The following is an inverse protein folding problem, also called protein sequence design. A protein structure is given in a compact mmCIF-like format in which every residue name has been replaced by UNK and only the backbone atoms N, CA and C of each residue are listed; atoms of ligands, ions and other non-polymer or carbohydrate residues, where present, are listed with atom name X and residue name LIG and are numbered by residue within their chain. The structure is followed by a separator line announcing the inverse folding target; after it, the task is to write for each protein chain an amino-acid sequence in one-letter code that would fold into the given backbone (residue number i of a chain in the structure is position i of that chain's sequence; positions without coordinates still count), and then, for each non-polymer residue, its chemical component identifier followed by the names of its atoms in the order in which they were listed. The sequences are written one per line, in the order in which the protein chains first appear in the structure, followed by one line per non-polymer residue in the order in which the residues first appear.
data_IF_326487709347
#
_entry.id   IF_326487709347
#
_cell.length_a   1.000
_cell.length_b   1.000
_cell.length_c   1.000
_cell.angle_alpha   90.00
_cell.angle_beta   90.00
_cell.angle_gamma   90.00
#
_symmetry.space_group_name_H-M   'P 1'
#
loop_
_entity.id
_entity.type
_entity.pdbx_description
1 polymer ?
#
# COMPACT_ATOMS: atom_id res chain seq x y z
N UNK A 1 48.32 -8.08 -63.28
CA UNK A 1 47.32 -7.03 -63.94
C UNK A 1 45.97 -7.31 -62.78
N UNK A 2 45.61 -6.78 -61.92
CA UNK A 2 45.14 -5.23 -62.14
C UNK A 2 45.03 -4.61 -60.60
N UNK A 3 45.36 -3.57 -60.02
CA UNK A 3 45.74 -2.79 -58.80
C UNK A 3 44.35 -2.58 -57.82
N UNK A 4 44.46 -2.24 -56.71
CA UNK A 4 44.00 -1.78 -55.30
C UNK A 4 42.63 -1.22 -55.55
N UNK A 5 42.55 -1.50 -53.99
CA UNK A 5 42.15 -0.09 -53.37
C UNK A 5 41.74 -0.49 -51.49
N UNK A 6 42.41 -0.17 -50.57
CA UNK A 6 42.08 0.57 -49.42
C UNK A 6 40.92 0.06 -48.19
N UNK A 7 41.89 -0.80 -46.99
CA UNK A 7 41.86 -0.75 -45.86
C UNK A 7 40.93 0.14 -45.10
N UNK A 8 40.63 0.19 -43.69
CA UNK A 8 39.64 0.41 -42.77
C UNK A 8 38.69 1.47 -42.08
N UNK A 9 37.62 1.52 -41.70
CA UNK A 9 37.48 2.25 -40.78
C UNK A 9 36.56 1.52 -39.56
N UNK A 10 36.98 1.61 -38.61
CA UNK A 10 36.71 1.17 -37.40
C UNK A 10 35.27 2.18 -36.85
N UNK A 11 34.70 1.74 -35.44
CA UNK A 11 33.92 2.63 -34.74
C UNK A 11 32.55 2.78 -35.00
N UNK A 12 31.66 2.81 -34.20
CA UNK A 12 31.57 2.60 -32.96
C UNK A 12 30.39 2.15 -32.16
N UNK A 13 31.20 1.09 -30.88
CA UNK A 13 30.42 0.13 -30.28
C UNK A 13 29.50 1.30 -29.39
N UNK A 14 28.16 1.51 -29.45
CA UNK A 14 27.58 2.08 -28.50
C UNK A 14 27.25 0.99 -27.17
N UNK A 15 27.44 0.90 -26.30
CA UNK A 15 27.60 0.44 -25.28
C UNK A 15 26.27 0.92 -24.17
N UNK A 16 24.98 0.11 -24.86
CA UNK A 16 23.60 0.13 -24.20
C UNK A 16 23.88 -0.07 -23.29
N UNK A 17 24.22 0.80 -21.91
CA UNK A 17 24.46 0.91 -20.17
C UNK A 17 22.64 0.88 -20.51
N UNK A 18 21.96 -0.57 -20.00
CA UNK A 18 20.74 -0.85 -19.64
C UNK A 18 21.03 0.18 -17.92
N UNK A 19 20.26 1.44 -17.67
CA UNK A 19 20.24 2.10 -16.47
C UNK A 19 19.16 0.82 -15.70
N UNK A 20 20.28 0.05 -14.25
CA UNK A 20 19.71 -0.40 -14.27
C UNK A 20 18.58 0.33 -12.91
N UNK A 21 17.36 0.76 -13.51
CA UNK A 21 16.58 1.45 -11.99
C UNK A 21 16.70 0.93 -10.98
N UNK A 22 16.71 1.58 -9.92
CA UNK A 22 16.56 0.85 -8.44
C UNK A 22 15.29 0.37 -8.58
N UNK A 23 15.14 -1.21 -8.52
CA UNK A 23 13.90 -1.49 -8.08
C UNK A 23 13.63 -1.13 -6.58
N UNK A 24 12.94 -0.75 -6.10
CA UNK A 24 12.59 -0.35 -5.18
C UNK A 24 11.68 -1.06 -4.41
N UNK A 25 12.73 -2.39 -3.29
CA UNK A 25 12.13 -3.34 -2.54
C UNK A 25 10.06 -2.68 -2.13
N UNK A 26 9.20 -2.99 -2.95
CA UNK A 26 8.12 -2.93 -2.02
C UNK A 26 7.95 -3.73 -0.71
N UNK A 27 8.23 -2.90 0.25
CA UNK A 27 7.84 -3.45 1.40
C UNK A 27 6.59 -4.45 1.64
N UNK A 28 6.71 -5.53 1.79
CA UNK A 28 5.77 -6.35 1.98
C UNK A 28 4.43 -5.64 2.68
N UNK A 29 3.50 -5.40 1.49
CA UNK A 29 1.90 -5.37 2.05
C UNK A 29 1.22 -6.59 2.60
N UNK A 30 1.09 -6.14 3.82
CA UNK A 30 0.22 -7.47 4.73
C UNK A 30 -1.05 -6.76 4.54
N UNK A 31 -2.12 -7.69 4.27
CA UNK A 31 -3.37 -8.09 3.81
C UNK A 31 -4.28 -7.72 5.56
N UNK A 32 -5.38 -7.31 5.39
CA UNK A 32 -6.06 -7.51 6.43
C UNK A 32 -6.94 -8.75 6.80
N UNK A 33 -6.75 -9.38 7.78
CA UNK A 33 -7.18 -10.50 8.01
C UNK A 33 -9.16 -9.82 8.58
N UNK A 34 -9.90 -10.47 8.03
CA UNK A 34 -11.36 -9.32 8.64
C UNK A 34 -11.97 -10.32 9.88
N UNK A 35 -11.46 -11.43 9.84
CA UNK A 35 -12.17 -12.51 11.25
C UNK A 35 -11.48 -12.05 12.45
N UNK A 36 -10.00 -11.13 11.92
CA UNK A 36 -9.04 -10.94 13.47
C UNK A 36 -8.64 -9.40 13.28
N UNK A 37 -9.93 -8.57 13.27
CA UNK A 37 -9.57 -6.94 12.61
C UNK A 37 -10.76 -6.48 12.96
N UNK A 38 -10.66 -5.40 13.45
CA UNK A 38 -11.97 -4.01 14.51
C UNK A 38 -11.28 -3.14 14.47
N UNK A 39 -12.24 -1.98 13.87
CA UNK A 39 -12.39 -0.48 14.69
C UNK A 39 -13.70 -0.19 15.18
N UNK A 40 -13.50 0.00 16.28
CA UNK A 40 -14.11 0.38 17.40
C UNK A 40 -13.95 1.72 17.82
N UNK A 41 -14.94 2.34 18.13
CA UNK A 41 -15.26 3.69 18.52
C UNK A 41 -15.97 4.07 19.85
N UNK A 42 -15.68 4.96 20.94
CA UNK A 42 -16.59 5.32 21.77
C UNK A 42 -16.93 6.32 21.93
N UNK A 43 -18.14 6.74 21.82
CA UNK A 43 -19.08 8.12 22.20
C UNK A 43 -19.53 8.20 23.36
N UNK A 44 -19.81 9.49 23.67
CA UNK A 44 -20.88 9.84 25.13
C UNK A 44 -21.98 10.23 24.87
N UNK A 45 -22.68 9.95 25.23
CA UNK A 45 -24.16 10.55 25.52
C UNK A 45 -25.08 10.81 27.09
N UNK A 46 -25.09 11.86 27.39
CA UNK A 46 -24.71 12.71 28.36
C UNK A 46 -24.03 11.92 29.78
N UNK A 47 -22.51 11.81 29.16
CA UNK A 47 -21.97 11.60 29.47
C UNK A 47 -21.68 10.29 30.35
N UNK A 48 -21.95 9.53 29.72
CA UNK A 48 -22.60 7.94 29.62
C UNK A 48 -21.41 7.45 28.22
N UNK A 49 -20.38 6.66 28.39
CA UNK A 49 -19.87 6.32 27.31
C UNK A 49 -20.88 4.90 26.42
N UNK A 50 -20.95 5.21 25.12
CA UNK A 50 -21.32 4.01 24.03
C UNK A 50 -20.75 3.81 23.58
N UNK A 51 -20.47 2.30 23.04
CA UNK A 51 -19.09 1.70 22.36
C UNK A 51 -20.01 1.13 20.86
N UNK A 52 -19.15 1.39 19.84
CA UNK A 52 -19.32 1.28 18.46
C UNK A 52 -18.66 0.42 18.03
N UNK A 53 -18.42 0.15 16.89
CA UNK A 53 -17.77 -0.83 15.32
C UNK A 53 -18.17 -0.61 14.21
N UNK A 54 -17.11 -0.44 13.10
CA UNK A 54 -17.60 -0.09 11.88
C UNK A 54 -17.09 -2.00 11.68
N UNK A 55 -18.60 -2.19 10.50
CA UNK A 55 -18.56 -3.54 10.18
C UNK A 55 -17.73 -3.62 8.49
N UNK A 56 -17.84 -2.81 8.35
CA UNK A 56 -16.47 -3.06 6.85
C UNK A 56 -16.03 -1.23 6.48
N UNK A 57 -14.70 -2.49 6.25
CA UNK A 57 -13.65 -1.58 6.45
C UNK A 57 -11.92 -2.11 5.62
N UNK A 58 -11.30 -1.61 4.90
CA UNK A 58 -10.59 -2.33 4.27
C UNK A 58 -8.77 -2.25 5.07
N UNK A 59 -7.94 -2.20 4.72
CA UNK A 59 -6.05 -1.59 5.33
C UNK A 59 -4.99 -2.39 4.47
N UNK A 60 -4.25 -1.51 4.05
CA UNK A 60 -2.93 -1.73 3.50
C UNK A 60 -1.58 -1.06 4.31
N UNK A 61 -1.21 -2.23 5.01
CA UNK A 61 0.13 -2.11 5.73
C UNK A 61 1.40 -2.68 4.98
N UNK A 62 1.82 -1.07 4.90
CA UNK A 62 3.10 -1.51 4.55
C UNK A 62 4.04 -1.26 5.29
N UNK A 63 5.11 -2.28 6.09
CA UNK A 63 5.75 -2.16 7.65
C UNK A 63 7.17 -3.38 7.42
N UNK A 64 8.10 -2.60 7.13
CA UNK A 64 9.63 -3.52 7.50
C UNK A 64 9.52 -3.54 9.06
N UNK A 65 9.82 -4.00 9.43
CA UNK A 65 10.15 -4.28 10.94
C UNK A 65 11.77 -3.88 11.42
N UNK A 66 12.64 -4.29 9.90
CA UNK A 66 13.97 -3.57 10.41
C UNK A 66 14.50 -2.28 9.81
N UNK A 67 13.09 -1.15 9.45
CA UNK A 67 12.91 -0.30 8.74
C UNK A 67 11.35 0.61 9.53
N UNK A 68 11.31 0.79 10.99
CA UNK A 68 10.27 0.64 10.75
C UNK A 68 9.39 2.42 10.44
N UNK A 69 10.60 3.05 10.28
CA UNK A 69 9.96 4.61 9.78
C UNK A 69 9.79 4.76 8.60
N UNK A 70 9.85 3.67 7.99
CA UNK A 70 9.50 3.99 6.52
C UNK A 70 7.96 3.41 6.32
N UNK A 71 7.43 3.00 7.34
CA UNK A 71 6.16 2.07 7.42
C UNK A 71 5.37 2.97 6.83
N UNK A 72 4.10 2.51 6.15
CA UNK A 72 3.12 3.36 5.48
C UNK A 72 1.77 2.58 5.98
N UNK A 73 0.48 2.94 6.19
CA UNK A 73 -0.96 3.05 6.31
C UNK A 73 -1.62 3.19 5.85
N UNK A 74 -2.52 2.55 4.86
CA UNK A 74 -3.38 3.39 4.62
C UNK A 74 -4.81 2.71 5.02
N UNK A 75 -6.04 2.99 5.29
CA UNK A 75 -7.64 2.76 5.76
C UNK A 75 -8.39 3.19 4.90
N UNK A 76 -9.52 2.84 4.79
CA UNK A 76 -10.71 2.82 3.93
C UNK A 76 -11.79 2.33 4.53
N UNK A 77 -12.64 3.28 5.64
CA UNK A 77 -13.76 3.03 6.43
C UNK A 77 -15.04 3.31 6.03
N UNK A 78 -16.25 2.26 5.57
CA UNK A 78 -17.45 2.57 5.40
C UNK A 78 -18.29 3.20 6.46
N UNK A 79 -18.15 4.76 6.20
CA UNK A 79 -19.39 5.60 7.39
C UNK A 79 -20.47 4.83 7.64
N UNK A 80 -20.86 4.16 6.88
CA UNK A 80 -22.47 3.52 6.81
C UNK A 80 -22.46 2.36 7.70
N UNK A 81 -21.69 1.93 7.90
CA UNK A 81 -21.19 0.43 8.14
C UNK A 81 -20.92 0.86 10.02
N UNK A 82 -21.07 1.85 10.42
CA UNK A 82 -21.17 2.20 12.10
C UNK A 82 -22.20 1.07 12.60
N UNK A 83 -22.27 0.43 13.63
CA UNK A 83 -23.10 0.61 14.79
C UNK A 83 -22.53 0.57 15.93
N UNK A 84 -23.63 0.37 16.73
CA UNK A 84 -23.87 0.25 18.29
C UNK A 84 -23.97 -0.71 18.60
N UNK A 85 -24.56 -2.12 17.70
CA UNK A 85 -25.38 -3.25 17.91
C UNK A 85 -26.82 -2.79 18.06
N UNK A 86 -26.99 -1.96 17.92
CA UNK A 86 -29.01 -1.84 18.13
C UNK A 86 -29.40 -1.34 17.04
N UNK A 87 -30.42 -1.90 16.61
CA UNK A 87 -31.13 -1.71 15.26
C UNK A 87 -32.18 -0.62 15.16
N UNK A 88 -32.85 0.14 16.22
CA UNK A 88 -33.57 1.23 16.35
C UNK A 88 -32.43 2.56 16.17
N UNK A 89 -31.64 2.27 16.75
CA UNK A 89 -30.72 3.95 16.28
C UNK A 89 -29.71 3.54 15.46
N UNK A 90 -29.41 2.27 15.03
CA UNK A 90 -28.25 1.92 13.84
C UNK A 90 -29.14 2.00 12.16
N UNK A 91 -30.18 1.87 12.10
CA UNK A 91 -31.09 1.94 10.73
C UNK A 91 -31.57 3.16 10.48
N UNK A 92 -31.29 4.22 10.84
CA UNK A 92 -31.64 6.08 10.47
C UNK A 92 -30.54 6.23 9.72
#
# INVERSE_FOLDING_TARGET
MRRRFTLPLMLLAVAGVVAAAPAHAQAPTAKLLPAQSEIGFVSKQMGVPVQGQFKKFDAQVAFDPKQPANGKIAFAIDTGSATIGDRDTDAR
#
